data_IF_623458132430
#
_entry.id   IF_623458132430
#
_cell.length_a   1.000
_cell.length_b   1.000
_cell.length_c   1.000
_cell.angle_alpha   90.00
_cell.angle_beta   90.00
_cell.angle_gamma   90.00
#
_symmetry.space_group_name_H-M   'P 1'
#
loop_
_entity.id
_entity.type
_entity.pdbx_description
1 polymer ?
#
# COMPACT_ATOMS: atom_id res chain seq x y z
N UNK A 1 10.91 -12.29 -11.86
CA UNK A 1 10.50 -11.48 -10.71
C UNK A 1 11.15 -9.92 -11.07
N UNK A 2 12.43 -9.86 -11.76
CA UNK A 2 12.68 -8.66 -12.38
C UNK A 2 11.61 -8.11 -12.95
N UNK A 3 10.77 -8.13 -13.89
CA UNK A 3 9.39 -7.44 -14.28
C UNK A 3 8.79 -7.03 -13.41
N UNK A 4 8.30 -7.76 -12.09
CA UNK A 4 7.36 -6.84 -11.46
C UNK A 4 8.54 -6.18 -10.43
N UNK A 5 9.32 -6.10 -9.58
CA UNK A 5 10.72 -5.10 -9.45
C UNK A 5 10.72 -3.90 -10.24
N UNK A 6 10.75 -3.51 -11.81
CA UNK A 6 10.63 -3.08 -12.74
C UNK A 6 9.53 -1.65 -12.51
N UNK A 7 8.45 -2.63 -12.46
CA UNK A 7 7.16 -1.93 -12.58
C UNK A 7 6.59 -1.32 -10.89
N UNK A 8 7.39 -1.98 -9.94
CA UNK A 8 7.76 -1.44 -8.45
C UNK A 8 8.34 -0.21 -8.44
N UNK A 9 9.60 -0.06 -9.04
CA UNK A 9 10.46 0.98 -9.05
C UNK A 9 9.83 2.36 -9.95
N UNK A 10 9.13 1.78 -11.07
CA UNK A 10 8.35 3.14 -11.94
C UNK A 10 7.15 3.90 -11.13
N UNK A 11 6.54 2.96 -10.42
CA UNK A 11 5.81 2.95 -9.02
C UNK A 11 6.14 4.14 -8.36
N UNK A 12 7.13 4.17 -7.78
CA UNK A 12 8.78 4.64 -6.35
C UNK A 12 8.87 6.36 -7.50
N UNK A 13 8.97 5.81 -8.58
CA UNK A 13 9.04 7.77 -9.13
C UNK A 13 8.31 8.22 -10.38
N UNK A 14 6.88 7.56 -9.51
CA UNK A 14 5.67 8.71 -9.63
C UNK A 14 4.83 8.06 -10.86
N UNK A 15 5.11 6.80 -11.10
CA UNK A 15 3.90 6.55 -12.15
C UNK A 15 2.51 6.51 -11.28
N UNK A 16 1.63 6.66 -12.00
CA UNK A 16 0.22 6.21 -11.44
C UNK A 16 -0.65 5.15 -12.23
N UNK A 17 0.12 4.23 -13.05
CA UNK A 17 -0.56 3.07 -13.16
C UNK A 17 -0.43 1.65 -12.61
N UNK A 18 -2.03 1.35 -12.75
CA UNK A 18 -2.78 0.57 -11.40
C UNK A 18 -1.19 -0.62 -11.54
N UNK A 19 -0.68 -1.05 -12.58
CA UNK A 19 -0.05 -2.18 -12.94
C UNK A 19 1.62 -2.19 -12.19
N UNK A 20 1.77 -1.22 -11.93
CA UNK A 20 3.06 -0.27 -11.24
C UNK A 20 3.05 -0.21 -9.64
N UNK A 21 1.23 0.11 -9.38
CA UNK A 21 1.17 0.43 -7.80
C UNK A 21 0.72 -0.76 -7.15
N UNK A 22 0.13 -2.20 -8.27
CA UNK A 22 0.52 -3.17 -7.55
C UNK A 22 1.75 -3.93 -7.55
N UNK A 23 2.17 -4.32 -8.29
CA UNK A 23 3.81 -4.56 -8.14
C UNK A 23 4.50 -4.20 -7.02
N UNK A 24 4.11 -2.79 -6.47
CA UNK A 24 4.91 -1.57 -5.05
C UNK A 24 4.18 -2.34 -3.93
N UNK A 25 2.74 -2.78 -4.33
CA UNK A 25 2.26 -3.04 -3.37
C UNK A 25 2.53 -4.63 -2.76
N UNK A 26 2.93 -5.68 -3.65
CA UNK A 26 3.42 -6.95 -3.56
C UNK A 26 4.83 -6.88 -2.54
N UNK A 27 5.27 -5.78 -3.71
CA UNK A 27 6.95 -5.82 -3.11
C UNK A 27 7.34 -5.02 -1.90
N UNK A 28 6.26 -4.12 -1.34
CA UNK A 28 7.03 -3.24 -0.32
C UNK A 28 7.17 -3.92 1.06
N UNK A 29 6.96 -5.01 1.58
CA UNK A 29 6.82 -6.01 2.76
C UNK A 29 8.00 -6.80 2.29
N UNK A 30 8.36 -7.25 1.23
CA UNK A 30 10.00 -7.85 1.21
C UNK A 30 11.36 -7.19 1.72
N UNK A 31 11.86 -7.57 2.47
CA UNK A 31 13.07 -6.86 3.20
C UNK A 31 13.90 -6.63 2.16
N UNK A 32 14.38 -7.30 0.90
CA UNK A 32 15.25 -6.80 0.18
C UNK A 32 14.90 -5.72 -0.61
N UNK A 33 13.99 -5.71 -0.93
CA UNK A 33 12.95 -4.96 -1.66
C UNK A 33 13.60 -3.12 -1.64
N UNK A 34 13.77 -2.47 -0.85
CA UNK A 34 14.14 -1.54 -0.32
C UNK A 34 15.33 -1.09 -0.71
N UNK A 35 16.20 -1.87 0.06
CA UNK A 35 17.71 -1.85 -0.44
C UNK A 35 17.72 -2.10 -1.41
N UNK A 36 17.10 -3.40 -2.32
CA UNK A 36 17.57 -2.61 -3.99
C UNK A 36 16.87 -2.11 -4.11
N UNK A 37 16.00 -0.99 -4.06
CA UNK A 37 14.94 0.14 -4.82
C UNK A 37 16.76 1.59 -4.54
N UNK A 38 16.97 1.42 -3.32
CA UNK A 38 17.71 2.22 -2.77
C UNK A 38 19.24 1.76 -3.99
N UNK A 39 19.45 0.87 -4.18
CA UNK A 39 20.88 0.51 -4.68
C UNK A 39 20.39 0.80 -6.66
N UNK A 40 19.10 0.75 -7.27
CA UNK A 40 18.77 0.81 -8.52
C UNK A 40 18.70 2.08 -8.83
N UNK A 41 18.91 3.10 -7.64
CA UNK A 41 18.89 4.79 -8.05
C UNK A 41 20.32 5.14 -7.62
N UNK A 42 21.21 4.58 -8.10
CA UNK A 42 22.63 4.96 -7.96
C UNK A 42 23.16 6.51 -8.04
N UNK A 43 22.19 7.33 -8.34
CA UNK A 43 22.17 8.88 -8.33
C UNK A 43 21.99 9.17 -6.90
N UNK A 44 21.11 8.67 -6.55
CA UNK A 44 20.50 8.89 -4.96
C UNK A 44 21.20 8.30 -3.80
N UNK A 45 21.57 8.98 -2.74
CA UNK A 45 21.58 8.94 -1.70
C UNK A 45 20.67 7.88 -0.78
N UNK A 46 20.75 7.17 0.73
CA UNK A 46 20.05 6.45 0.91
C UNK A 46 18.77 6.82 1.39
N UNK A 47 19.21 8.55 2.20
CA UNK A 47 17.98 9.32 2.54
C UNK A 47 17.02 10.00 1.49
N UNK A 48 17.37 10.35 0.51
CA UNK A 48 16.23 10.49 -0.68
C UNK A 48 15.85 9.14 -1.16
N UNK A 49 16.42 8.03 -1.37
CA UNK A 49 15.56 6.69 -1.88
C UNK A 49 14.26 6.49 -0.66
N UNK A 50 15.12 6.51 0.30
CA UNK A 50 13.83 6.17 1.51
C UNK A 50 12.76 7.37 1.44
N UNK A 51 13.03 8.17 1.11
CA UNK A 51 12.00 9.17 0.90
C UNK A 51 11.17 9.22 0.19
N UNK A 52 11.24 8.57 -0.87
CA UNK A 52 10.88 8.70 -2.08
C UNK A 52 9.69 7.54 -2.41
N UNK A 53 10.19 6.12 -1.36
CA UNK A 53 9.45 4.94 -0.87
C UNK A 53 8.44 5.61 0.09
N UNK A 54 8.78 6.47 0.96
CA UNK A 54 7.91 6.63 1.77
C UNK A 54 6.63 7.45 1.58
N UNK A 55 6.80 8.90 0.56
CA UNK A 55 6.25 9.15 -0.30
C UNK A 55 5.16 8.32 -1.49
N UNK A 56 5.81 6.76 -1.70
CA UNK A 56 5.21 6.52 -2.66
C UNK A 56 4.14 5.57 -1.92
N UNK A 57 4.90 5.00 -0.42
CA UNK A 57 3.47 4.40 0.44
C UNK A 57 2.44 5.32 0.70
N UNK A 58 2.76 6.52 0.62
CA UNK A 58 1.72 7.67 1.30
C UNK A 58 0.81 8.08 0.04
N UNK A 59 1.40 7.78 -0.94
CA UNK A 59 0.89 7.89 -2.73
C UNK A 59 0.00 6.70 -3.13
N UNK A 60 0.38 5.52 -3.03
CA UNK A 60 -0.30 4.27 -2.60
C UNK A 60 -1.72 3.97 -1.64
N UNK A 61 -1.65 5.02 -0.24
CA UNK A 61 -2.96 4.83 0.49
C UNK A 61 -3.53 6.10 0.33
N UNK A 62 -2.80 7.02 -0.18
CA UNK A 62 -4.13 8.33 -0.42
C UNK A 62 -4.70 7.81 -1.84
N UNK A 63 -4.14 7.21 -2.89
CA UNK A 63 -4.88 6.29 -4.15
C UNK A 63 -5.48 5.19 -4.34
N UNK A 64 -5.11 4.70 -3.25
CA UNK A 64 -6.01 3.43 -2.83
C UNK A 64 -6.99 2.71 -3.82
N UNK A 65 -7.97 3.43 -3.41
CA UNK A 65 -9.50 3.46 -4.31
C UNK A 65 -9.29 3.73 -5.84
N UNK A 66 -8.50 4.59 -6.67
CA UNK A 66 -8.24 5.34 -7.58
C UNK A 66 -7.74 3.66 -8.20
N UNK A 67 -6.45 3.30 -7.92
CA UNK A 67 -5.78 2.36 -8.61
C UNK A 67 -6.61 1.22 -8.58
N UNK A 68 -7.06 0.76 -7.15
CA UNK A 68 -8.04 -1.02 -7.42
C UNK A 68 -9.01 -0.86 -7.93
N UNK A 69 -9.86 0.99 -7.91
CA UNK A 69 -10.88 0.59 -9.30
C UNK A 69 -12.11 0.26 -7.93
N UNK A 70 -11.68 0.12 -6.63
CA UNK A 70 -12.97 -0.79 -6.10
C UNK A 70 -13.48 0.26 -5.20
N UNK A 71 -15.05 0.52 -5.75
CA UNK A 71 -15.93 0.69 -4.88
C UNK A 71 -16.63 -0.24 -4.39
N UNK A 72 -15.98 -1.07 -2.53
CA UNK A 72 -16.79 -1.81 -2.57
C UNK A 72 -18.13 -1.61 -1.52
N UNK A 73 -18.92 -2.30 -2.31
CA UNK A 73 -20.55 -1.75 -1.71
C UNK A 73 -20.46 -2.05 -0.81
N UNK A 74 -20.01 -3.27 -0.35
CA UNK A 74 -20.24 -3.90 1.23
C UNK A 74 -18.85 -4.13 1.56
N UNK A 75 -17.97 -3.70 2.83
CA UNK A 75 -16.80 -4.36 3.69
C UNK A 75 -17.24 -5.36 4.52
N UNK A 76 -16.47 -6.59 4.46
CA UNK A 76 -16.68 -7.38 5.33
C UNK A 76 -15.92 -7.88 6.29
N UNK A 77 -16.13 -8.53 7.05
CA UNK A 77 -14.98 -8.30 8.25
C UNK A 77 -15.35 -9.85 8.27
N UNK A 78 -14.01 -10.52 8.13
CA UNK A 78 -13.71 -12.13 8.25
C UNK A 78 -12.82 -12.01 9.80
N UNK A 79 -13.23 -13.43 10.77
CA UNK A 79 -12.62 -14.11 11.93
C UNK A 79 -10.91 -13.96 11.50
N UNK A 80 -10.34 -13.61 12.37
CA UNK A 80 -9.03 -13.82 12.35
C UNK A 80 -8.73 -14.83 13.65
N UNK A 81 -7.52 -15.77 13.10
CA UNK A 81 -7.44 -17.26 14.18
C UNK A 81 -7.22 -16.00 15.08
N UNK A 82 -6.58 -14.69 16.49
CA UNK A 82 -6.67 -14.37 17.10
C UNK A 82 -7.74 -13.56 17.37
N UNK A 83 -9.11 -13.61 16.90
CA UNK A 83 -10.31 -13.37 17.35
C UNK A 83 -10.43 -11.40 17.22
N UNK A 84 -9.55 -11.30 16.28
CA UNK A 84 -9.44 -9.60 15.92
C UNK A 84 -10.87 -10.38 14.76
N UNK A 85 -11.69 -9.00 14.53
CA UNK A 85 -11.99 -8.98 13.57
C UNK A 85 -11.02 -8.17 12.32
N UNK A 86 -11.02 -9.05 11.20
CA UNK A 86 -9.92 -8.08 10.09
C UNK A 86 -10.75 -8.03 8.89
N UNK A 87 -10.70 -6.68 8.37
CA UNK A 87 -11.18 -6.41 7.12
C UNK A 87 -10.85 -7.19 5.73
N UNK A 88 -11.52 -7.19 5.00
CA UNK A 88 -10.96 -8.27 3.69
C UNK A 88 -9.83 -7.63 3.09
N UNK A 89 -8.40 -8.41 3.37
CA UNK A 89 -7.38 -8.26 2.67
C UNK A 89 -7.09 -6.45 2.37
N UNK A 90 -7.21 -5.78 3.43
CA UNK A 90 -6.91 -4.55 2.91
C UNK A 90 -5.41 -4.17 4.13
N UNK A 91 -4.78 -3.49 2.87
CA UNK A 91 -3.54 -3.08 3.65
C UNK A 91 -3.88 -2.44 4.73
N UNK A 92 -3.08 -2.15 6.02
CA UNK A 92 -2.75 -1.77 6.75
C UNK A 92 -3.02 0.09 6.38
N UNK A 93 -2.71 0.34 5.86
CA UNK A 93 -2.83 2.04 5.17
C UNK A 93 -4.36 2.27 4.75
N UNK A 94 -4.88 1.58 3.97
CA UNK A 94 -6.67 1.55 3.83
C UNK A 94 -7.65 1.54 5.36
N UNK A 95 -7.09 0.00 5.47
CA UNK A 95 -7.67 -0.04 7.12
C UNK A 95 -7.59 1.05 7.53
N UNK A 96 -6.52 2.43 7.86
CA UNK A 96 -6.35 2.86 9.13
C UNK A 96 -7.18 4.31 8.38
N UNK A 97 -7.02 4.44 6.90
CA UNK A 97 -7.50 5.67 6.45
C UNK A 97 -9.36 5.30 6.42
N UNK A 98 -10.17 4.01 5.87
CA UNK A 98 -11.52 3.67 6.24
C UNK A 98 -11.63 4.03 7.91
N UNK A 99 -10.86 3.40 8.91
CA UNK A 99 -11.04 3.89 10.17
C UNK A 99 -11.09 5.56 10.80
N UNK A 100 -10.03 6.50 9.83
CA UNK A 100 -10.17 7.79 10.08
C UNK A 100 -11.51 8.45 9.95
N UNK A 101 -12.18 8.01 8.90
CA UNK A 101 -13.68 8.28 8.58
C UNK A 101 -14.66 8.44 9.61
N UNK A 102 -14.50 7.07 10.66
CA UNK A 102 -15.56 6.65 11.68
C UNK A 102 -14.85 6.92 12.58
N UNK A 103 -16.09 7.38 13.43
CA UNK A 103 -16.57 7.67 15.21
C UNK A 103 -16.87 6.51 15.28
N UNK A 104 -16.76 6.46 16.90
CA UNK A 104 -17.10 5.09 17.28
C UNK A 104 -18.65 5.27 17.70
N UNK A 105 -19.28 5.98 17.21
CA UNK A 105 -20.94 5.93 17.29
C UNK A 105 -20.89 6.27 16.09
N UNK A 106 -20.68 5.53 14.99
CA UNK A 106 -20.30 5.33 13.68
C UNK A 106 -21.02 3.59 13.28
N UNK A 107 -19.97 3.05 14.25
CA UNK A 107 -19.72 1.79 14.22
C UNK A 107 -21.17 1.56 15.38
N UNK A 108 -21.95 0.79 15.14
CA UNK A 108 -23.14 0.02 15.51
C UNK A 108 -22.58 -1.38 16.44
N UNK A 109 -22.87 -1.27 17.89
CA UNK A 109 -22.98 -2.35 18.07
C UNK A 109 -22.91 -3.59 18.18
N UNK A 110 -22.69 -4.92 17.72
CA UNK A 110 -23.07 -6.19 17.68
C UNK A 110 -23.15 -7.01 18.04
#
# INVERSE_FOLDING_TARGET
MQVLRNQAGNFVKGSNDKKHAQAFETLQYFGDFREELCSDNEDLDEAPAKKQIDEACKRLALNYFIFTGVVKAKIVCHPHPKRQPTFDKLSKGVQAHICSYLSLSDVMDI
#
